data_IF_524000005971
#
_entry.id   IF_524000005971
#
_cell.length_a   1.000
_cell.length_b   1.000
_cell.length_c   1.000
_cell.angle_alpha   90.00
_cell.angle_beta   90.00
_cell.angle_gamma   90.00
#
_symmetry.space_group_name_H-M   'P 1'
#
loop_
_entity.id
_entity.type
_entity.pdbx_description
1 polymer ?
#
# COMPACT_ATOMS: atom_id res chain seq x y z
N UNK A 1 -3.96 -16.27 16.48
CA UNK A 1 -5.10 -16.08 16.83
C UNK A 1 -4.38 -15.27 18.30
N UNK A 2 -3.19 -15.86 19.29
CA UNK A 2 -1.99 -15.66 20.23
C UNK A 2 -1.57 -14.10 19.91
N UNK A 3 -1.29 -14.15 18.75
CA UNK A 3 -0.33 -12.88 18.53
C UNK A 3 -0.94 -11.31 18.31
N UNK A 4 -2.40 -11.24 18.30
CA UNK A 4 -3.26 -10.28 18.21
C UNK A 4 -3.64 -9.84 19.37
N UNK A 5 -3.42 -10.72 20.38
CA UNK A 5 -3.62 -10.08 21.71
C UNK A 5 -2.55 -9.97 22.47
N UNK A 6 -1.27 -10.40 22.05
CA UNK A 6 -0.01 -9.97 22.54
C UNK A 6 0.22 -8.11 22.45
N UNK A 7 0.41 -7.97 21.45
CA UNK A 7 0.29 -6.42 20.83
C UNK A 7 -0.79 -5.64 21.47
N UNK A 8 -2.05 -6.03 21.53
CA UNK A 8 -3.04 -5.12 22.47
C UNK A 8 -2.73 -5.11 23.67
N UNK A 9 -1.79 -5.96 24.48
CA UNK A 9 -1.85 -5.82 25.78
C UNK A 9 -0.45 -5.01 25.48
N UNK A 10 0.75 -5.02 24.89
CA UNK A 10 1.49 -4.07 24.94
C UNK A 10 1.27 -2.45 24.37
N UNK A 11 0.25 -2.60 23.74
CA UNK A 11 -0.17 -1.06 23.46
C UNK A 11 -0.95 -0.54 25.07
N UNK A 12 -1.96 -1.84 25.25
CA UNK A 12 -2.33 -0.77 26.57
C UNK A 12 -1.08 -0.78 28.03
N UNK A 13 -0.15 -1.48 27.71
CA UNK A 13 0.62 -1.03 28.76
C UNK A 13 1.76 0.08 28.50
N UNK A 14 2.09 0.29 26.92
CA UNK A 14 2.40 1.50 26.95
C UNK A 14 1.46 3.25 27.42
N UNK A 15 0.49 2.54 26.97
CA UNK A 15 -0.25 3.70 26.96
C UNK A 15 -0.49 4.04 29.10
N UNK A 16 -0.36 2.96 29.76
CA UNK A 16 -0.53 2.70 31.11
C UNK A 16 0.83 2.92 31.76
N UNK A 17 2.02 3.09 30.96
CA UNK A 17 3.41 3.36 31.45
C UNK A 17 3.73 4.88 31.02
N UNK A 18 2.96 5.35 29.93
CA UNK A 18 2.87 6.72 29.38
C UNK A 18 2.52 7.47 30.62
N UNK A 19 1.11 7.26 31.46
CA UNK A 19 0.65 8.07 32.24
C UNK A 19 1.07 7.53 33.34
N UNK A 20 2.38 6.86 33.88
CA UNK A 20 2.64 6.81 35.22
C UNK A 20 4.27 8.07 34.95
N UNK A 21 4.93 8.26 34.09
CA UNK A 21 5.82 9.29 33.55
C UNK A 21 5.92 10.24 33.56
N UNK A 22 4.10 10.88 33.60
CA UNK A 22 4.10 12.20 33.00
C UNK A 22 4.25 12.91 34.59
N UNK A 23 4.71 13.32 35.23
CA UNK A 23 5.03 14.27 36.32
C UNK A 23 4.34 15.57 35.66
N UNK A 24 3.03 15.60 35.77
CA UNK A 24 2.13 16.85 35.53
C UNK A 24 1.10 17.42 36.85
N UNK A 25 1.01 17.95 37.44
CA UNK A 25 0.59 18.83 38.14
C UNK A 25 -0.56 17.63 39.08
N UNK A 26 -0.53 17.26 40.38
CA UNK A 26 -1.48 16.53 40.78
C UNK A 26 -2.88 17.00 41.47
N UNK A 27 -3.22 17.98 41.00
CA UNK A 27 -3.82 18.96 41.98
C UNK A 27 -5.22 18.84 40.98
N UNK A 28 -5.63 18.59 40.31
CA UNK A 28 -6.13 18.90 39.34
C UNK A 28 -7.16 17.64 38.72
N UNK A 29 -6.60 16.77 38.58
CA UNK A 29 -7.52 15.52 38.29
C UNK A 29 -8.11 14.24 39.89
N UNK A 30 -9.31 14.26 39.54
CA UNK A 30 -10.03 13.44 41.12
C UNK A 30 -9.75 12.11 40.25
N UNK A 31 -8.70 11.76 39.81
CA UNK A 31 -8.79 10.17 39.71
C UNK A 31 -9.36 9.28 40.41
N UNK A 32 -10.28 9.10 40.33
CA UNK A 32 -11.20 7.85 41.14
C UNK A 32 -10.61 6.22 40.84
N UNK A 33 -9.14 6.34 40.12
CA UNK A 33 -8.26 4.71 40.18
C UNK A 33 -7.45 5.11 41.23
N UNK A 34 -7.86 4.58 42.65
CA UNK A 34 -6.35 4.77 43.44
C UNK A 34 -5.18 4.20 42.65
N UNK A 35 -3.96 4.86 43.20
CA UNK A 35 -2.95 4.57 42.78
C UNK A 35 -2.29 3.12 43.33
N UNK A 36 -3.22 2.31 44.31
CA UNK A 36 -3.27 0.91 44.85
C UNK A 36 -3.30 -0.03 43.73
N UNK A 37 -4.51 -0.03 42.86
CA UNK A 37 -5.34 -0.68 42.09
C UNK A 37 -4.72 -0.80 40.92
N UNK A 38 -4.15 0.42 40.52
CA UNK A 38 -3.17 0.43 39.29
C UNK A 38 -1.49 -0.18 39.84
N UNK A 39 -1.03 -0.37 40.78
CA UNK A 39 0.03 -0.96 41.13
C UNK A 39 -0.77 -2.22 41.32
N UNK A 40 -1.69 -2.96 41.74
CA UNK A 40 -2.18 -4.37 41.75
C UNK A 40 -2.39 -4.94 40.55
N UNK A 41 -2.96 -4.16 39.56
CA UNK A 41 -3.14 -4.60 38.02
C UNK A 41 -1.69 -4.64 37.58
N UNK A 42 -0.62 -4.32 37.31
CA UNK A 42 0.32 -4.00 36.67
C UNK A 42 1.35 -5.49 37.81
N UNK A 43 1.05 -5.27 39.10
CA UNK A 43 1.84 -6.84 39.33
C UNK A 43 1.26 -8.28 39.43
N UNK A 44 -0.24 -8.59 38.98
CA UNK A 44 -0.97 -9.31 38.91
C UNK A 44 -0.36 -9.81 37.25
N UNK A 45 -0.38 -8.67 36.23
CA UNK A 45 -0.49 -8.90 34.96
C UNK A 45 1.18 -9.46 34.57
N UNK A 46 2.01 -9.25 35.35
CA UNK A 46 3.63 -9.51 35.33
C UNK A 46 3.37 -11.00 35.81
N UNK A 47 2.83 -11.53 37.21
CA UNK A 47 2.73 -12.96 37.82
C UNK A 47 1.75 -13.61 36.59
N UNK A 48 0.66 -13.04 35.59
CA UNK A 48 -0.12 -13.76 34.65
C UNK A 48 1.12 -14.23 33.80
N UNK A 49 2.18 -12.93 33.22
CA UNK A 49 2.95 -13.30 31.87
C UNK A 49 4.20 -14.58 32.40
N UNK A 50 4.82 -14.51 33.29
CA UNK A 50 5.41 -14.92 34.17
C UNK A 50 5.26 -16.52 34.70
N UNK A 51 4.17 -16.72 34.81
CA UNK A 51 3.44 -18.30 35.19
C UNK A 51 3.54 -18.69 33.98
N UNK A 52 3.24 -18.44 33.01
CA UNK A 52 3.33 -18.92 31.33
C UNK A 52 1.50 -19.97 31.45
N UNK A 53 0.67 -19.00 32.54
CA UNK A 53 -0.92 -19.70 32.06
C UNK A 53 -1.53 -19.02 30.71
N UNK A 54 -1.94 -19.95 29.82
CA UNK A 54 -2.63 -19.35 28.63
C UNK A 54 -3.53 -18.43 28.99
N UNK A 55 -3.12 -17.21 28.87
CA UNK A 55 -4.26 -16.11 29.24
C UNK A 55 -5.83 -16.26 28.50
N UNK A 56 -6.69 -16.43 29.28
CA UNK A 56 -8.04 -16.90 28.56
C UNK A 56 -9.25 -16.03 28.35
N UNK A 57 -8.51 -14.28 27.75
CA UNK A 57 -9.31 -13.34 27.67
C UNK A 57 -10.93 -13.05 27.60
N UNK A 58 -11.61 -14.47 27.36
CA UNK A 58 -12.83 -14.14 27.55
C UNK A 58 -14.02 -14.72 28.55
N UNK A 59 -12.98 -15.04 30.19
CA UNK A 59 -13.94 -15.25 31.55
C UNK A 59 -13.69 -13.97 32.25
N UNK A 60 -14.72 -14.25 33.21
CA UNK A 60 -15.06 -12.51 33.69
C UNK A 60 -13.84 -12.71 34.95
N UNK A 61 -12.98 -13.67 35.12
CA UNK A 61 -11.80 -13.59 36.21
C UNK A 61 -10.69 -13.07 35.96
N UNK A 62 -10.51 -12.68 34.29
CA UNK A 62 -9.20 -12.13 34.32
C UNK A 62 -8.51 -10.61 34.43
N UNK A 63 -7.81 -10.24 34.89
CA UNK A 63 -7.04 -8.73 34.92
C UNK A 63 -8.00 -7.59 33.94
N UNK A 64 -7.96 -7.66 32.94
CA UNK A 64 -8.30 -6.47 32.13
C UNK A 64 -9.85 -6.78 32.10
N UNK A 65 -10.57 -7.37 32.15
CA UNK A 65 -12.18 -7.37 32.36
C UNK A 65 -12.37 -6.72 33.45
N UNK A 66 -11.49 -6.86 34.74
CA UNK A 66 -11.82 -6.37 35.80
C UNK A 66 -11.05 -4.68 35.56
N UNK A 67 -10.10 -4.65 34.69
CA UNK A 67 -10.28 -2.97 34.82
C UNK A 67 -10.82 -2.43 33.35
N UNK A 68 -11.33 -3.36 32.71
CA UNK A 68 -12.70 -2.78 31.41
C UNK A 68 -14.01 -2.25 33.13
N UNK A 69 -14.64 -3.38 33.87
CA UNK A 69 -15.67 -2.82 34.67
C UNK A 69 -15.03 -1.44 35.49
N UNK A 70 -14.03 -1.18 35.50
CA UNK A 70 -13.52 0.08 36.90
C UNK A 70 -13.46 0.99 35.89
N UNK A 71 -13.30 1.13 34.73
CA UNK A 71 -12.81 2.32 33.51
C UNK A 71 -13.73 2.90 32.97
N UNK A 72 -14.79 4.13 33.14
CA UNK A 72 -15.58 4.90 32.29
C UNK A 72 -15.28 4.27 30.65
N UNK A 73 -15.88 3.85 30.08
CA UNK A 73 -15.85 3.55 28.49
C UNK A 73 -15.80 4.61 28.01
N UNK A 74 -17.04 5.31 27.76
CA UNK A 74 -16.83 7.08 27.02
C UNK A 74 -15.11 7.70 27.27
N UNK A 75 -14.13 7.83 28.86
CA UNK A 75 -13.18 8.39 28.93
C UNK A 75 -11.94 7.24 27.96
N UNK A 76 -11.99 5.79 28.43
CA UNK A 76 -11.45 5.25 27.74
C UNK A 76 -11.35 5.53 25.74
N UNK A 77 -12.62 5.41 25.06
CA UNK A 77 -12.46 5.87 23.71
C UNK A 77 -12.31 7.36 23.39
N UNK A 78 -12.71 8.35 24.47
CA UNK A 78 -11.48 9.66 24.19
C UNK A 78 -10.25 9.66 24.03
N UNK A 79 -9.61 9.01 24.95
CA UNK A 79 -8.24 8.99 25.57
C UNK A 79 -7.78 8.02 24.28
N UNK A 80 -8.40 6.65 23.47
CA UNK A 80 -7.86 6.14 22.51
C UNK A 80 -8.07 6.77 21.30
N UNK A 81 -9.27 7.63 21.15
CA UNK A 81 -9.22 8.51 20.19
C UNK A 81 -8.04 9.37 20.08
N UNK A 82 -7.88 10.01 21.00
CA UNK A 82 -6.65 11.17 21.06
C UNK A 82 -5.71 10.72 20.81
N UNK A 83 -5.08 9.40 21.07
CA UNK A 83 -3.80 9.19 21.31
C UNK A 83 -3.37 8.33 19.53
N UNK A 84 -4.82 7.91 19.07
CA UNK A 84 -5.15 7.52 17.34
C UNK A 84 -5.14 8.54 16.66
N UNK A 85 -5.63 10.27 16.95
CA UNK A 85 -5.54 10.88 16.49
C UNK A 85 -3.79 11.91 16.41
N UNK A 86 -3.50 11.46 17.55
CA UNK A 86 -2.11 12.04 17.44
C UNK A 86 -1.08 10.73 16.66
N UNK A 87 -1.44 10.11 17.00
CA UNK A 87 -0.05 8.88 16.27
C UNK A 87 -0.58 9.43 14.60
N UNK A 88 -2.07 9.80 14.00
CA UNK A 88 -2.32 9.84 12.66
C UNK A 88 -2.26 11.44 12.76
N UNK A 89 -0.87 11.83 12.76
CA UNK A 89 -0.89 13.30 12.27
C UNK A 89 0.44 13.71 11.54
N UNK A 90 0.13 14.07 10.20
CA UNK A 90 1.32 13.84 9.40
C UNK A 90 2.43 15.12 10.04
N UNK A 91 3.69 14.84 10.35
CA UNK A 91 4.30 15.36 11.50
C UNK A 91 5.20 16.63 10.43
N UNK A 92 5.84 15.62 9.52
CA UNK A 92 6.38 16.81 8.05
C UNK A 92 6.21 16.59 6.92
N UNK A 93 6.07 17.39 5.97
CA UNK A 93 6.54 17.36 4.86
C UNK A 93 7.57 17.15 3.69
N UNK A 94 8.56 16.74 2.87
CA UNK A 94 9.47 17.06 2.25
C UNK A 94 9.06 17.27 0.84
N UNK A 95 9.01 18.03 0.17
CA UNK A 95 9.01 17.82 -1.28
C UNK A 95 10.16 18.45 -1.70
N UNK A 96 10.56 17.24 -3.11
CA UNK A 96 11.88 17.32 -3.34
C UNK A 96 11.38 17.20 -5.19
N UNK A 97 12.10 18.86 -5.90
CA UNK A 97 11.68 18.45 -7.10
C UNK A 97 13.34 17.95 -7.81
N UNK A 98 13.48 16.97 -8.63
CA UNK A 98 14.95 16.87 -9.38
C UNK A 98 14.92 17.74 -10.12
N UNK A 99 15.76 18.35 -10.48
CA UNK A 99 16.38 19.38 -10.86
C UNK A 99 17.59 19.23 -12.21
N UNK A 100 18.00 18.15 -12.62
CA UNK A 100 18.70 17.88 -13.51
C UNK A 100 18.49 18.84 -15.18
N UNK A 101 19.43 18.55 -15.71
CA UNK A 101 19.14 19.18 -17.25
C UNK A 101 18.30 18.35 -17.42
N UNK A 102 17.42 17.35 -17.67
CA UNK A 102 16.22 16.52 -18.39
C UNK A 102 15.01 17.27 -17.88
N UNK A 103 14.89 17.77 -16.69
CA UNK A 103 13.64 17.94 -16.33
C UNK A 103 13.27 19.68 -16.94
N UNK A 104 14.63 20.14 -17.71
CA UNK A 104 13.82 21.59 -18.31
C UNK A 104 12.99 21.38 -19.17
N UNK A 105 12.98 20.35 -19.90
CA UNK A 105 11.80 20.54 -21.38
C UNK A 105 10.47 20.46 -20.47
N UNK A 106 10.14 20.01 -19.40
CA UNK A 106 8.96 20.04 -18.14
C UNK A 106 8.60 21.17 -18.68
N UNK A 107 9.20 22.11 -17.80
CA UNK A 107 9.07 23.49 -16.90
C UNK A 107 8.36 24.63 -17.97
N UNK A 108 8.34 24.16 -19.48
CA UNK A 108 7.88 25.09 -20.68
C UNK A 108 6.74 24.77 -20.90
N UNK A 109 6.30 23.62 -20.20
CA UNK A 109 4.51 23.12 -20.00
C UNK A 109 3.42 23.54 -19.15
N UNK A 110 2.35 24.15 -19.56
CA UNK A 110 1.53 24.53 -18.62
C UNK A 110 0.73 23.60 -17.72
N UNK A 111 0.41 22.74 -18.22
CA UNK A 111 -0.05 21.48 -17.58
C UNK A 111 0.93 20.86 -16.32
N UNK A 112 2.09 20.91 -16.59
CA UNK A 112 3.18 19.94 -15.98
C UNK A 112 3.29 20.97 -14.54
N UNK A 113 3.24 22.42 -14.89
CA UNK A 113 3.65 23.32 -13.92
C UNK A 113 2.30 23.51 -12.90
N UNK A 114 1.53 23.55 -13.48
CA UNK A 114 -0.16 23.47 -12.78
C UNK A 114 -0.19 22.41 -11.93
N UNK A 115 0.59 20.98 -12.31
CA UNK A 115 0.05 19.74 -11.67
C UNK A 115 1.20 19.97 -10.36
N UNK A 116 2.26 20.66 -10.42
CA UNK A 116 3.07 20.71 -9.75
C UNK A 116 2.99 22.03 -8.52
N UNK A 117 2.13 22.53 -9.15
CA UNK A 117 1.56 23.94 -8.00
C UNK A 117 0.43 23.60 -7.40
N UNK A 118 -0.81 22.65 -8.14
CA UNK A 118 -1.37 21.58 -7.34
C UNK A 118 -1.47 21.78 -6.28
N UNK A 119 -0.15 20.29 -6.41
CA UNK A 119 -0.47 19.09 -5.32
C UNK A 119 0.78 20.24 -4.35
N UNK A 120 1.64 20.93 -4.38
CA UNK A 120 2.58 22.03 -3.87
C UNK A 120 1.88 22.48 -2.43
N UNK A 121 0.89 23.81 -3.07
CA UNK A 121 0.08 24.41 -2.72
C UNK A 121 -1.06 23.52 -2.16
N UNK A 122 -1.74 22.51 -2.18
CA UNK A 122 -2.31 21.71 -1.46
C UNK A 122 -1.88 20.89 0.40
N UNK A 123 -0.40 21.20 0.21
CA UNK A 123 0.57 20.69 0.96
C UNK A 123 0.68 21.75 2.47
N UNK A 124 0.56 21.37 3.84
CA UNK A 124 0.56 22.39 5.32
C UNK A 124 1.93 22.63 4.92
N UNK A 125 1.46 24.13 4.75
CA UNK A 125 2.89 25.27 4.64
C UNK A 125 3.73 25.18 6.06
N UNK A 126 3.25 25.42 7.21
CA UNK A 126 3.86 25.11 8.60
C UNK A 126 4.71 23.94 8.58
N UNK A 127 4.66 22.11 7.84
CA UNK A 127 5.45 21.38 7.91
C UNK A 127 5.60 21.14 6.59
N UNK A 128 5.81 21.74 5.48
CA UNK A 128 6.38 21.64 4.29
C UNK A 128 7.72 22.26 4.07
N UNK A 129 8.68 21.15 3.86
CA UNK A 129 10.27 22.07 3.23
C UNK A 129 10.20 21.71 1.80
N UNK A 130 10.29 22.47 0.99
CA UNK A 130 10.72 22.27 -0.56
C UNK A 130 12.00 21.70 -0.76
N UNK A 131 12.52 21.22 -1.39
CA UNK A 131 14.25 21.07 -2.04
C UNK A 131 14.41 20.88 -3.67
N UNK A 132 15.44 21.34 -4.20
CA UNK A 132 15.58 20.65 -5.50
C UNK A 132 16.64 19.86 -5.13
N UNK A 133 16.95 18.93 -5.72
CA UNK A 133 17.70 17.63 -5.65
C UNK A 133 18.32 17.09 -6.89
N UNK A 134 19.49 16.26 -6.85
CA UNK A 134 20.59 15.57 -7.77
C UNK A 134 21.31 14.91 -7.20
N UNK A 135 22.75 15.11 -7.30
CA UNK A 135 23.63 14.32 -6.17
C UNK A 135 23.84 14.91 -5.08
N UNK A 136 22.92 16.02 -4.24
CA UNK A 136 22.87 16.57 -2.66
C UNK A 136 21.45 17.47 -3.03
N UNK A 137 21.29 17.45 -1.68
CA UNK A 137 19.90 18.62 -1.25
C UNK A 137 19.96 20.00 -1.05
N UNK A 138 19.29 20.37 -1.80
CA UNK A 138 19.48 22.29 -2.07
C UNK A 138 17.77 22.50 -1.06
N UNK A 139 18.03 23.03 -0.12
CA UNK A 139 17.06 23.36 0.75
C UNK A 139 16.29 24.88 -0.54
N UNK A 140 14.93 24.87 -0.07
CA UNK A 140 14.39 25.95 -1.08
C UNK A 140 13.17 26.72 -0.24
N UNK A 141 13.21 28.08 0.49
CA UNK A 141 12.33 28.97 1.30
C UNK A 141 10.95 28.78 0.38
N UNK A 142 11.28 28.97 -1.14
CA UNK A 142 9.99 29.34 -1.64
C UNK A 142 10.71 28.60 -3.18
N UNK A 143 10.25 27.39 -2.96
CA UNK A 143 9.97 26.80 -4.45
C UNK A 143 9.06 26.79 -5.36
N UNK A 144 7.96 27.40 -5.12
CA UNK A 144 7.01 27.79 -5.82
C UNK A 144 7.68 28.91 -6.87
N UNK A 145 8.19 29.88 -6.53
CA UNK A 145 8.35 31.29 -7.12
C UNK A 145 9.38 30.88 -7.65
N UNK A 146 10.57 29.97 -7.53
CA UNK A 146 11.52 29.34 -8.64
C UNK A 146 10.90 28.93 -9.56
N UNK A 147 9.76 28.07 -9.47
CA UNK A 147 9.46 27.24 -10.29
C UNK A 147 8.56 27.84 -11.25
N UNK A 148 7.57 29.49 -10.47
CA UNK A 148 7.20 30.48 -11.30
C UNK A 148 8.03 31.12 -12.59
N UNK A 149 9.15 31.12 -11.97
CA UNK A 149 9.98 32.00 -13.06
C UNK A 149 11.01 30.62 -13.93
N UNK A 150 10.72 29.57 -13.61
CA UNK A 150 11.45 28.34 -15.16
C UNK A 150 12.82 28.25 -14.14
N UNK A 151 13.15 29.09 -13.03
CA UNK A 151 14.59 28.62 -12.40
C UNK A 151 14.50 27.25 -11.34
N UNK A 152 15.05 26.04 -11.91
CA UNK A 152 15.13 24.91 -11.43
C UNK A 152 17.02 24.79 -10.86
N UNK A 153 17.67 26.08 -11.33
CA UNK A 153 19.07 25.40 -11.41
C UNK A 153 19.76 25.70 -10.08
N UNK A 154 20.35 24.52 -9.57
CA UNK A 154 21.88 24.73 -8.71
C UNK A 154 22.83 23.91 -9.27
N UNK A 155 23.83 23.96 -8.12
CA UNK A 155 25.11 23.22 -8.87
C UNK A 155 24.92 21.93 -8.95
N UNK A 156 25.67 21.42 -9.92
CA UNK A 156 25.60 19.83 -10.25
C UNK A 156 24.65 19.66 -11.01
N UNK A 157 23.77 20.52 -11.63
CA UNK A 157 22.27 19.73 -12.74
C UNK A 157 22.83 18.89 -13.87
N UNK A 158 24.09 18.81 -14.06
CA UNK A 158 24.54 17.99 -15.19
C UNK A 158 24.55 16.43 -14.75
N UNK A 159 24.15 15.73 -13.86
CA UNK A 159 24.11 14.85 -13.18
C UNK A 159 23.01 14.35 -12.11
N UNK A 160 22.21 12.95 -12.38
CA UNK A 160 21.26 12.81 -10.97
C UNK A 160 21.91 11.59 -10.40
N UNK A 161 21.54 11.33 -9.24
CA UNK A 161 21.94 10.48 -7.98
C UNK A 161 20.85 9.87 -7.20
N UNK A 162 20.01 8.88 -8.03
CA UNK A 162 18.55 8.56 -7.89
C UNK A 162 18.63 7.86 -6.79
N UNK A 163 19.85 7.20 -6.78
CA UNK A 163 19.85 6.01 -4.86
C UNK A 163 20.03 7.17 -4.24
N UNK A 164 21.06 8.85 -4.34
CA UNK A 164 20.34 9.39 -3.00
C UNK A 164 19.53 10.07 -2.92
N UNK A 165 18.83 10.23 -3.88
CA UNK A 165 17.45 11.01 -4.10
C UNK A 165 16.48 9.90 -3.41
N UNK A 166 16.98 8.92 -3.51
CA UNK A 166 15.76 7.69 -2.81
C UNK A 166 16.15 8.01 -1.78
N UNK A 167 17.05 7.68 -1.12
CA UNK A 167 17.54 7.13 0.66
C UNK A 167 16.93 8.24 1.11
N UNK A 168 17.34 9.63 0.52
CA UNK A 168 17.08 10.67 1.01
C UNK A 168 15.42 11.09 1.63
N UNK A 169 14.84 11.13 0.34
CA UNK A 169 13.39 10.68 0.33
C UNK A 169 12.46 9.56 1.61
N UNK A 170 13.19 8.69 1.85
CA UNK A 170 12.57 7.85 2.52
C UNK A 170 12.99 7.74 3.72
N UNK A 171 14.42 8.20 4.19
CA UNK A 171 14.68 9.00 5.66
C UNK A 171 13.76 9.73 6.27
N UNK A 172 13.83 10.53 4.99
CA UNK A 172 12.36 11.77 5.65
C UNK A 172 11.22 11.64 5.32
N UNK A 173 10.78 10.49 5.22
CA UNK A 173 9.54 9.91 5.28
C UNK A 173 9.21 8.98 6.81
N UNK A 174 9.81 8.60 7.13
CA UNK A 174 10.05 8.38 8.78
C UNK A 174 9.27 9.47 9.58
N UNK A 175 9.12 8.35 10.94
CA UNK A 175 8.12 9.22 11.63
C UNK A 175 6.89 10.18 11.64
N UNK A 176 5.48 8.89 10.65
CA UNK A 176 4.72 9.73 10.10
C UNK A 176 5.20 11.08 9.04
N UNK A 177 6.21 11.13 8.66
CA UNK A 177 6.56 12.20 7.50
C UNK A 177 5.90 11.58 6.25
N UNK A 178 5.52 12.58 5.54
CA UNK A 178 5.88 11.73 4.14
C UNK A 178 6.65 13.12 3.10
N UNK A 179 7.20 11.73 2.26
CA UNK A 179 8.03 12.91 1.02
C UNK A 179 7.50 12.50 -0.20
N UNK A 180 7.51 13.62 -0.91
CA UNK A 180 7.05 13.38 -2.63
C UNK A 180 8.42 13.75 -3.48
N UNK A 181 8.53 13.49 -4.53
CA UNK A 181 9.35 13.38 -5.44
C UNK A 181 8.77 13.52 -6.95
N UNK A 182 9.43 14.71 -7.79
CA UNK A 182 8.99 14.87 -9.17
C UNK A 182 10.06 14.30 -9.67
N UNK A 183 10.54 13.78 -10.95
CA UNK A 183 11.39 13.22 -11.34
C UNK A 183 10.75 12.75 -12.92
N UNK A 184 11.78 12.72 -13.87
CA UNK A 184 11.68 11.84 -15.18
C UNK A 184 12.35 10.71 -15.18
N UNK A 185 12.57 10.66 -13.96
CA UNK A 185 13.27 8.95 -13.67
C UNK A 185 14.25 8.55 -14.87
N UNK A 186 14.90 9.20 -15.43
CA UNK A 186 16.16 8.84 -16.20
C UNK A 186 17.04 8.22 -15.93
N UNK A 187 17.13 7.29 -15.48
CA UNK A 187 18.42 6.86 -14.83
C UNK A 187 19.98 7.39 -15.32
N UNK A 188 20.95 7.70 -14.58
CA UNK A 188 22.16 8.60 -14.97
C UNK A 188 23.33 7.41 -14.14
N UNK A 189 23.51 6.23 -14.58
CA UNK A 189 24.56 5.66 -13.66
C UNK A 189 26.20 6.64 -13.70
N UNK A 190 26.40 6.32 -12.70
CA UNK A 190 28.18 6.86 -11.94
C UNK A 190 29.20 6.90 -13.51
N UNK A 191 29.71 7.53 -13.80
CA UNK A 191 30.47 7.29 -15.16
C UNK A 191 31.39 6.52 -15.15
N UNK A 192 31.73 5.30 -15.40
CA UNK A 192 32.32 3.65 -15.80
C UNK A 192 31.62 2.53 -15.06
N UNK A 193 30.02 2.76 -15.10
CA UNK A 193 29.34 2.03 -14.34
C UNK A 193 28.08 1.26 -15.52
N UNK A 194 28.22 0.55 -16.75
CA UNK A 194 27.39 0.46 -17.77
C UNK A 194 26.72 -0.93 -17.00
N UNK A 195 26.47 -1.76 -15.91
CA UNK A 195 26.40 -2.52 -15.66
C UNK A 195 24.66 -2.49 -14.79
N UNK A 196 24.00 -2.41 -15.78
CA UNK A 196 22.71 -2.27 -16.04
C UNK A 196 22.02 -3.44 -14.42
N UNK A 197 22.33 -4.39 -14.94
CA UNK A 197 22.15 -5.65 -13.51
C UNK A 197 22.06 -5.20 -11.63
N UNK A 198 23.58 -3.73 -12.10
CA UNK A 198 23.71 -3.56 -10.75
C UNK A 198 23.01 -2.31 -10.23
N UNK A 199 22.32 -1.84 -11.10
CA UNK A 199 20.97 -0.95 -10.61
C UNK A 199 20.00 -1.19 -9.86
N UNK A 200 19.45 -2.42 -10.30
CA UNK A 200 18.36 -3.32 -9.44
C UNK A 200 19.34 -3.93 -8.63
N UNK A 201 20.14 -4.14 -8.27
CA UNK A 201 20.70 -4.72 -6.98
C UNK A 201 21.03 -3.03 -5.60
N UNK A 202 21.65 -2.21 -6.42
CA UNK A 202 22.15 -1.25 -5.49
C UNK A 202 20.94 -0.67 -5.25
N UNK A 203 19.74 -0.15 -5.83
CA UNK A 203 18.70 0.64 -5.27
C UNK A 203 17.94 -0.62 -4.67
N UNK A 204 17.90 -2.23 -4.68
CA UNK A 204 17.22 -3.78 -3.81
C UNK A 204 18.37 -2.86 -2.26
N UNK A 205 19.48 -2.56 -2.25
CA UNK A 205 20.26 -2.73 -1.18
C UNK A 205 19.88 -1.26 -0.33
N UNK A 206 19.70 -0.13 -1.10
CA UNK A 206 19.44 1.03 -0.42
C UNK A 206 18.27 0.84 0.24
N UNK A 207 17.06 0.80 -0.60
CA UNK A 207 16.01 0.51 -0.35
C UNK A 207 15.41 -0.36 1.04
N UNK A 208 16.22 -1.46 1.24
CA UNK A 208 16.11 -2.62 2.26
C UNK A 208 16.83 -2.01 3.20
N UNK A 209 17.88 -1.26 3.42
CA UNK A 209 18.46 -0.19 4.19
C UNK A 209 17.40 0.54 5.13
N UNK A 210 17.19 1.71 3.63
CA UNK A 210 16.21 2.65 4.76
C UNK A 210 14.84 1.91 5.12
N UNK A 211 14.20 0.75 4.75
CA UNK A 211 12.93 0.22 5.01
C UNK A 211 13.29 -0.23 6.45
N UNK A 212 14.07 -0.62 6.53
CA UNK A 212 14.11 -1.89 7.98
C UNK A 212 13.82 -1.52 9.15
N UNK A 213 13.94 -0.27 9.40
CA UNK A 213 13.01 0.34 11.03
C UNK A 213 11.91 1.44 10.89
N UNK A 214 11.46 1.26 9.84
CA UNK A 214 9.97 2.20 9.47
C UNK A 214 9.23 1.06 8.63
N UNK A 215 7.55 1.32 8.63
CA UNK A 215 6.83 0.93 8.12
C UNK A 215 6.34 1.91 6.98
N UNK A 216 7.19 1.99 5.98
CA UNK A 216 7.21 3.31 4.67
C UNK A 216 6.93 2.05 4.07
N UNK A 217 5.62 2.83 2.92
CA UNK A 217 5.20 2.90 1.55
C UNK A 217 5.76 3.38 1.25
N UNK A 218 6.11 2.80 -0.61
CA UNK A 218 6.15 3.85 -1.92
C UNK A 218 5.11 3.41 -2.54
N UNK A 219 4.40 4.99 -3.44
CA UNK A 219 3.28 5.02 -4.24
C UNK A 219 4.16 6.00 -5.59
N UNK A 220 3.98 5.38 -6.66
CA UNK A 220 4.74 5.85 -8.07
C UNK A 220 3.50 5.99 -8.93
N UNK A 221 3.16 7.60 -9.54
CA UNK A 221 2.63 8.23 -10.55
C UNK A 221 3.11 8.01 -11.40
N UNK A 222 2.77 7.54 -12.58
CA UNK A 222 3.27 8.07 -14.27
C UNK A 222 1.99 8.77 -14.68
N UNK A 223 2.75 9.88 -14.79
CA UNK A 223 2.30 11.21 -15.53
C UNK A 223 2.84 11.40 -16.72
N UNK A 224 2.16 12.01 -17.58
CA UNK A 224 2.51 12.59 -18.83
C UNK A 224 2.46 14.16 -19.33
N UNK A 225 3.93 14.68 -19.83
CA UNK A 225 3.33 15.89 -20.43
C UNK A 225 3.90 16.25 -21.45
N UNK A 226 3.73 17.68 -22.19
CA UNK A 226 4.52 18.13 -23.28
C UNK A 226 5.57 18.29 -22.39
N UNK A 227 6.89 17.85 -23.38
CA UNK A 227 7.91 17.96 -23.55
C UNK A 227 9.19 18.59 -24.71
N UNK A 228 9.64 19.85 -24.37
CA UNK A 228 10.34 21.07 -25.63
C UNK A 228 11.70 21.34 -24.99
N UNK A 229 12.83 20.55 -25.30
CA UNK A 229 14.08 20.74 -24.59
C UNK A 229 14.95 19.48 -25.17
N UNK A 230 16.23 19.39 -24.98
CA UNK A 230 17.40 18.37 -25.38
C UNK A 230 16.99 17.17 -24.24
N UNK A 231 16.78 16.13 -25.00
CA UNK A 231 16.85 15.20 -24.10
C UNK A 231 17.92 14.27 -24.71
N UNK A 232 18.88 13.92 -22.88
CA UNK A 232 20.23 13.62 -22.70
C UNK A 232 20.12 11.72 -22.69
N UNK A 233 20.23 11.19 -24.12
CA UNK A 233 20.46 10.09 -24.70
C UNK A 233 21.72 9.41 -23.28
N UNK A 234 21.12 8.13 -22.72
CA UNK A 234 21.86 7.14 -21.78
C UNK A 234 22.65 6.49 -22.63
N UNK A 235 22.33 5.66 -22.88
CA UNK A 235 22.53 4.31 -24.02
C UNK A 235 24.08 5.17 -25.05
N UNK A 236 23.01 5.91 -25.77
CA UNK A 236 23.95 6.55 -27.27
C UNK A 236 24.80 8.05 -26.29
N UNK A 237 24.70 8.32 -25.64
CA UNK A 237 25.10 9.65 -24.97
C UNK A 237 25.04 10.59 -26.17
N UNK A 238 23.64 10.92 -27.00
CA UNK A 238 23.52 11.51 -28.14
C UNK A 238 22.78 12.78 -27.15
N UNK A 239 22.72 13.92 -27.48
CA UNK A 239 21.71 14.99 -27.26
C UNK A 239 20.88 15.12 -28.64
N UNK A 240 19.76 14.88 -28.30
CA UNK A 240 18.25 15.13 -29.17
C UNK A 240 17.56 16.12 -28.90
N UNK A 241 17.35 17.33 -29.73
CA UNK A 241 16.11 17.85 -29.31
C UNK A 241 14.65 17.48 -29.82
N UNK A 242 13.77 17.34 -28.94
CA UNK A 242 12.46 16.91 -28.50
C UNK A 242 11.35 17.75 -28.68
N UNK A 243 10.42 17.40 -29.32
CA UNK A 243 8.90 18.10 -29.19
C UNK A 243 7.86 17.33 -29.59
N UNK A 244 7.85 16.69 -28.18
CA UNK A 244 6.99 15.36 -27.97
C UNK A 244 6.32 15.03 -26.17
N UNK A 245 5.16 14.26 -26.40
CA UNK A 245 4.58 14.19 -25.10
C UNK A 245 5.99 12.94 -24.45
N UNK A 246 6.16 13.05 -22.89
CA UNK A 246 7.23 12.56 -22.27
C UNK A 246 6.41 12.06 -20.89
N UNK A 247 7.35 10.63 -20.59
CA UNK A 247 6.05 10.79 -19.22
C UNK A 247 7.27 11.57 -17.84
N UNK A 248 6.79 11.94 -17.10
CA UNK A 248 6.78 11.57 -15.64
C UNK A 248 6.54 11.27 -14.21
N UNK A 249 7.38 10.75 -13.50
CA UNK A 249 7.02 10.61 -12.18
C UNK A 249 6.96 11.39 -11.09
N UNK A 250 5.89 10.86 -10.29
CA UNK A 250 5.74 11.47 -8.94
C UNK A 250 5.73 10.56 -7.67
N UNK A 251 6.96 9.95 -7.06
CA UNK A 251 6.78 8.98 -5.96
C UNK A 251 6.76 9.70 -4.40
N UNK A 252 5.88 9.08 -3.93
CA UNK A 252 5.03 9.39 -2.18
C UNK A 252 6.03 8.02 -1.32
N UNK A 253 6.65 8.77 -0.53
CA UNK A 253 7.04 8.00 0.45
C UNK A 253 6.53 8.36 1.90
N UNK A 254 6.13 7.25 2.58
CA UNK A 254 5.09 7.20 4.10
C UNK A 254 5.00 6.40 4.43
N UNK A 255 4.65 5.95 5.80
CA UNK A 255 3.69 5.23 6.09
C UNK A 255 2.10 5.07 5.67
N UNK A 256 1.56 3.94 6.11
CA UNK A 256 0.44 3.89 5.29
C UNK A 256 -0.95 5.06 5.42
N UNK A 257 -0.82 5.83 6.23
CA UNK A 257 -1.73 7.25 7.07
C UNK A 257 -1.25 8.19 6.04
N UNK A 258 -0.05 8.45 6.29
CA UNK A 258 0.97 9.40 5.35
C UNK A 258 0.27 9.10 3.77
N UNK A 259 0.63 8.63 3.05
CA UNK A 259 0.46 8.19 1.75
C UNK A 259 -1.26 8.31 1.79
N UNK A 260 -1.81 7.26 2.48
CA UNK A 260 -3.75 7.79 2.03
C UNK A 260 -3.86 9.14 2.38
N UNK A 261 -3.45 9.65 3.63
CA UNK A 261 -3.71 11.25 3.26
C UNK A 261 -3.36 11.91 2.75
N UNK A 262 -2.30 11.87 1.66
CA UNK A 262 -1.70 12.47 0.61
C UNK A 262 -2.26 12.42 -0.90
N UNK A 263 -2.66 11.09 -1.11
CA UNK A 263 -3.64 10.68 -2.30
C UNK A 263 -5.29 11.00 -1.96
N UNK A 264 -5.71 11.20 -0.68
CA UNK A 264 -7.22 11.71 -0.51
C UNK A 264 -7.32 13.43 -0.50
N UNK A 265 -6.38 14.03 -0.45
CA UNK A 265 -6.34 15.58 0.16
C UNK A 265 -5.48 16.38 -0.65
N UNK A 266 -3.91 15.39 -1.13
CA UNK A 266 -3.42 16.87 -1.53
C UNK A 266 -2.77 16.58 -3.20
N UNK A 267 -3.17 15.50 -3.60
CA UNK A 267 -2.43 14.39 -4.89
C UNK A 267 -3.67 13.91 -5.06
N UNK A 268 -5.09 14.51 -5.64
CA UNK A 268 -6.31 14.48 -5.67
C UNK A 268 -6.27 13.73 -7.11
N UNK A 269 -6.13 12.44 -7.70
CA UNK A 269 -5.31 11.68 -8.95
C UNK A 269 -6.41 12.29 -10.32
N UNK A 270 -7.57 12.39 -10.09
CA UNK A 270 -8.83 13.00 -11.01
C UNK A 270 -8.51 14.14 -11.50
N UNK A 271 -7.52 15.07 -11.04
CA UNK A 271 -7.56 16.56 -10.82
C UNK A 271 -6.42 16.64 -11.65
N UNK A 272 -5.39 15.80 -11.44
CA UNK A 272 -4.01 15.61 -11.82
C UNK A 272 -4.45 15.66 -13.66
N UNK A 273 -3.55 16.29 -14.37
CA UNK A 273 -3.91 16.17 -15.67
C UNK A 273 -2.43 15.52 -16.58
N UNK A 274 -2.45 14.79 -17.36
CA UNK A 274 -1.99 13.85 -17.66
C UNK A 274 -1.54 12.37 -16.99
N UNK A 275 -2.03 12.36 -16.09
CA UNK A 275 -2.44 10.89 -14.94
C UNK A 275 -2.52 9.86 -15.69
N UNK A 276 -1.55 9.31 -15.93
CA UNK A 276 -1.71 7.80 -16.89
C UNK A 276 -2.00 6.74 -16.10
N UNK A 277 -0.82 6.16 -14.65
CA UNK A 277 -1.36 4.89 -13.69
C UNK A 277 -0.64 5.09 -12.05
N UNK A 278 -0.50 4.29 -11.81
CA UNK A 278 -0.08 4.20 -10.10
C UNK A 278 0.05 3.06 -9.77
N UNK A 279 1.46 2.65 -9.19
CA UNK A 279 1.57 1.25 -8.41
C UNK A 279 2.00 1.66 -6.99
N UNK A 280 1.60 1.04 -5.64
CA UNK A 280 2.10 0.64 -4.76
C UNK A 280 2.87 -0.39 -4.10
N UNK A 281 3.49 -0.18 -3.34
CA UNK A 281 4.59 -1.05 -2.88
C UNK A 281 5.03 -0.95 -1.25
N UNK A 282 4.49 -2.27 -0.90
CA UNK A 282 3.50 -2.47 0.21
C UNK A 282 4.22 -3.31 1.33
N UNK A 283 4.80 -3.61 2.39
CA UNK A 283 4.81 -4.62 3.22
C UNK A 283 4.08 -5.48 3.83
N UNK A 284 4.23 -6.65 3.57
CA UNK A 284 3.13 -7.91 4.20
C UNK A 284 3.11 -7.90 5.78
N UNK A 285 4.36 -7.31 6.38
CA UNK A 285 4.44 -7.84 7.98
C UNK A 285 2.77 -7.68 8.88
N UNK A 286 2.45 -8.46 9.36
CA UNK A 286 1.24 -8.56 10.06
C UNK A 286 -0.05 -8.11 9.61
N UNK A 287 -0.34 -8.13 8.00
CA UNK A 287 -1.31 -7.74 7.11
C UNK A 287 -2.02 -9.07 7.41
N UNK A 288 -3.29 -8.56 7.72
CA UNK A 288 -4.58 -9.72 8.02
C UNK A 288 -5.26 -9.35 6.98
N UNK A 289 -6.21 -9.76 5.96
CA UNK A 289 -6.69 -9.79 5.31
C UNK A 289 -8.44 -10.25 5.51
N UNK A 290 -9.67 -10.16 5.84
CA UNK A 290 -10.64 -11.25 6.16
C UNK A 290 -11.26 -11.84 4.89
N UNK A 291 -11.78 -12.54 4.64
CA UNK A 291 -12.30 -13.35 3.80
C UNK A 291 -12.99 -14.29 4.18
N UNK A 292 -14.25 -14.52 2.95
CA UNK A 292 -15.32 -15.56 3.55
C UNK A 292 -15.87 -16.07 2.21
N UNK A 293 -15.90 -17.63 1.98
CA UNK A 293 -17.09 -17.66 0.79
C UNK A 293 -18.50 -17.48 0.55
N UNK A 294 -18.95 -16.69 -0.24
CA UNK A 294 -20.19 -16.55 -0.33
C UNK A 294 -21.05 -17.79 -0.77
N UNK A 295 -22.11 -18.41 0.25
CA UNK A 295 -23.09 -19.39 -0.29
C UNK A 295 -24.34 -18.79 -0.81
N UNK A 296 -24.53 -17.92 -1.00
CA UNK A 296 -25.26 -17.03 -1.87
C UNK A 296 -24.67 -16.03 -2.85
N UNK A 297 -25.18 -15.88 -3.74
CA UNK A 297 -24.87 -14.30 -4.77
C UNK A 297 -25.46 -15.16 -6.44
N UNK A 298 -24.82 -14.21 -7.36
CA UNK A 298 -25.78 -14.34 -8.67
C UNK A 298 -24.55 -14.51 -9.40
N UNK A 299 -23.09 -15.06 -9.03
CA UNK A 299 -21.98 -15.61 -9.05
C UNK A 299 -22.72 -17.35 -9.28
N UNK A 300 -23.12 -17.82 -8.53
CA UNK A 300 -22.82 -19.05 -8.08
C UNK A 300 -23.52 -19.69 -9.15
N UNK A 301 -22.60 -20.82 -9.60
CA UNK A 301 -23.06 -22.03 -10.47
C UNK A 301 -22.98 -23.44 -9.31
N UNK A 302 -24.58 -24.10 -10.19
CA UNK A 302 -24.23 -25.38 -8.88
C UNK A 302 -24.80 -24.86 -7.71
N UNK A 303 -24.70 -26.05 -6.77
CA UNK A 303 -24.98 -26.19 -5.20
C UNK A 303 -23.99 -26.65 -4.51
N UNK A 304 -23.63 -26.03 -3.16
CA UNK A 304 -22.90 -26.75 -2.05
C UNK A 304 -23.12 -26.13 -0.86
N UNK A 305 -22.49 -26.17 0.24
CA UNK A 305 -22.62 -25.81 1.50
C UNK A 305 -21.69 -25.64 2.77
N UNK A 306 -21.77 -24.91 3.12
CA UNK A 306 -20.53 -24.49 3.64
C UNK A 306 -20.27 -25.04 5.35
N UNK A 307 -19.31 -25.77 5.38
CA UNK A 307 -19.04 -26.68 7.16
C UNK A 307 -18.99 -26.00 7.69
N UNK A 308 -18.37 -24.67 7.82
CA UNK A 308 -18.77 -23.71 9.30
C UNK A 308 -20.30 -23.12 9.58
N UNK A 309 -20.98 -23.53 10.61
CA UNK A 309 -22.10 -23.04 11.01
C UNK A 309 -22.26 -21.80 11.08
N UNK A 310 -23.22 -20.98 11.12
CA UNK A 310 -23.81 -19.67 11.78
C UNK A 310 -22.92 -18.76 11.33
N UNK A 311 -22.53 -17.69 11.75
CA UNK A 311 -22.15 -16.19 11.26
C UNK A 311 -20.84 -16.26 11.44
N UNK A 312 -19.61 -16.98 11.71
CA UNK A 312 -18.40 -17.47 11.10
C UNK A 312 -18.01 -17.06 9.95
N UNK A 313 -16.84 -16.82 9.40
CA UNK A 313 -15.86 -16.76 8.03
C UNK A 313 -15.95 -18.03 7.57
N UNK A 314 -16.42 -18.10 6.52
CA UNK A 314 -16.75 -19.68 5.86
C UNK A 314 -15.14 -19.67 4.94
N UNK A 315 -14.28 -20.48 5.53
CA UNK A 315 -13.55 -21.22 4.99
C UNK A 315 -13.67 -22.67 3.91
N UNK A 316 -14.50 -23.41 4.17
CA UNK A 316 -14.59 -24.98 3.92
C UNK A 316 -15.99 -24.95 3.53
N UNK A 317 -16.32 -25.57 2.34
CA UNK A 317 -17.50 -26.02 1.54
C UNK A 317 -17.54 -27.42 1.32
N UNK A 318 -18.84 -28.29 1.27
CA UNK A 318 -19.14 -29.38 1.14
C UNK A 318 -20.05 -29.54 0.38
N UNK A 319 -20.26 -30.96 -0.19
CA UNK A 319 -21.75 -31.58 -1.24
C UNK A 319 -21.34 -30.61 -2.40
N UNK A 320 -20.53 -30.72 -2.84
CA UNK A 320 -20.72 -29.98 -4.14
C UNK A 320 -21.10 -30.61 -4.98
N UNK A 321 -21.98 -29.78 -5.92
CA UNK A 321 -23.01 -30.19 -7.04
C UNK A 321 -22.81 -29.36 -7.78
N UNK A 322 -22.22 -29.84 -8.99
CA UNK A 322 -22.50 -29.03 -10.59
C UNK A 322 -23.70 -29.02 -11.25
N UNK A 323 -23.94 -27.90 -11.56
CA UNK A 323 -25.13 -27.39 -12.59
C UNK A 323 -24.92 -28.00 -13.70
N UNK A 324 -25.81 -28.74 -14.59
CA UNK A 324 -25.27 -29.47 -16.09
C UNK A 324 -26.31 -29.25 -16.48
N UNK A 325 -25.98 -28.37 -17.92
CA UNK A 325 -26.81 -27.73 -18.64
C UNK A 325 -27.45 -29.00 -19.54
N UNK A 326 -28.40 -29.08 -19.75
CA UNK A 326 -29.50 -29.43 -20.27
C UNK A 326 -29.34 -29.98 -21.64
N UNK A 327 -28.47 -28.98 -22.43
CA UNK A 327 -28.82 -28.57 -24.17
C UNK A 327 -26.97 -28.83 -24.58
N UNK A 328 -26.84 -30.08 -25.30
CA UNK A 328 -25.92 -30.04 -26.24
C UNK A 328 -25.15 -28.92 -26.75
N UNK A 329 -23.94 -28.55 -26.14
CA UNK A 329 -23.25 -27.21 -27.36
C UNK A 329 -22.65 -26.28 -26.09
N UNK A 330 -23.32 -26.11 -24.57
CA UNK A 330 -22.34 -25.14 -23.78
C UNK A 330 -21.87 -26.29 -22.65
N UNK A 331 -20.43 -25.51 -22.66
CA UNK A 331 -19.52 -26.48 -21.57
C UNK A 331 -19.86 -25.83 -20.08
N UNK A 332 -21.14 -26.56 -19.73
CA UNK A 332 -21.29 -26.44 -18.29
C UNK A 332 -21.88 -27.57 -17.96
N UNK A 333 -20.65 -28.13 -17.12
CA UNK A 333 -20.74 -29.35 -15.91
C UNK A 333 -19.46 -28.19 -15.46
N UNK A 334 -20.00 -27.65 -14.30
CA UNK A 334 -19.01 -26.69 -13.67
C UNK A 334 -19.57 -26.35 -12.21
N UNK A 335 -19.38 -25.88 -11.52
CA UNK A 335 -19.31 -25.53 -9.83
C UNK A 335 -18.79 -24.18 -9.94
N UNK A 336 -19.26 -22.91 -9.68
CA UNK A 336 -18.77 -21.77 -9.31
C UNK A 336 -19.48 -20.94 -7.86
N UNK A 337 -18.53 -20.33 -7.21
CA UNK A 337 -19.21 -19.28 -6.25
C UNK A 337 -17.93 -18.37 -6.33
N UNK A 338 -17.98 -17.44 -5.27
CA UNK A 338 -17.50 -15.60 -5.16
C UNK A 338 -16.94 -16.18 -3.73
N UNK A 339 -15.56 -15.83 -3.39
CA UNK A 339 -15.05 -15.39 -2.42
C UNK A 339 -14.96 -14.08 -2.28
N UNK A 340 -15.42 -13.37 -1.06
CA UNK A 340 -15.59 -12.13 -0.52
C UNK A 340 -14.49 -11.72 0.15
N UNK A 341 -13.93 -10.63 -0.16
CA UNK A 341 -12.23 -10.31 1.15
C UNK A 341 -12.47 -8.71 1.03
N UNK A 342 -11.67 -8.72 2.51
CA UNK A 342 -11.67 -7.17 2.90
C UNK A 342 -10.25 -6.72 2.65
N UNK A 343 -9.49 -6.16 1.64
CA UNK A 343 -8.36 -5.64 1.07
C UNK A 343 -8.07 -4.19 1.49
N UNK A 344 -9.15 -3.44 2.31
CA UNK A 344 -9.04 -1.96 2.87
C UNK A 344 -7.71 -1.80 3.21
N UNK A 345 -6.65 -3.25 3.93
CA UNK A 345 -6.08 -2.72 4.55
C UNK A 345 -5.28 -2.50 3.64
N UNK A 346 -5.15 -3.48 2.23
CA UNK A 346 -3.48 -3.78 1.35
C UNK A 346 -3.19 -2.49 0.68
N UNK A 347 -4.32 -1.65 0.36
CA UNK A 347 -4.25 0.03 -0.35
C UNK A 347 -4.02 -0.08 -1.68
N UNK A 348 -3.84 -0.79 -2.25
CA UNK A 348 -3.60 -1.27 -3.65
C UNK A 348 -4.25 -0.45 -4.79
N UNK A 349 -3.67 -0.08 -5.62
CA UNK A 349 -4.78 0.19 -7.00
C UNK A 349 -5.71 -0.44 -7.53
N UNK A 350 -7.00 -0.23 -7.70
CA UNK A 350 -8.37 -0.75 -8.21
C UNK A 350 -7.80 -1.50 -9.43
N UNK A 351 -6.85 -1.11 -10.41
CA UNK A 351 -6.17 -1.74 -11.66
C UNK A 351 -5.44 -2.91 -11.30
N UNK A 352 -4.87 -2.86 -10.21
CA UNK A 352 -3.84 -4.26 -9.79
C UNK A 352 -4.92 -5.49 -9.46
N UNK A 353 -5.56 -4.88 -7.85
CA UNK A 353 -6.59 -6.13 -7.50
C UNK A 353 -7.41 -6.45 -8.80
N UNK A 354 -7.83 -5.89 -9.88
CA UNK A 354 -9.02 -6.23 -10.78
C UNK A 354 -8.16 -7.17 -11.40
N UNK A 355 -6.91 -6.93 -12.07
CA UNK A 355 -5.78 -8.16 -13.35
C UNK A 355 -5.95 -9.16 -12.37
N UNK A 356 -6.81 -10.25 -12.87
CA UNK A 356 -6.41 -11.85 -12.73
C UNK A 356 -4.81 -11.94 -13.15
N UNK A 357 -3.80 -11.70 -13.75
CA UNK A 357 -2.91 -12.12 -13.58
C UNK A 357 -1.66 -11.67 -13.03
N UNK A 358 -2.20 -10.83 -11.51
CA UNK A 358 -1.58 -10.49 -9.95
C UNK A 358 -1.64 -11.85 -9.33
N UNK A 359 -2.98 -12.82 -9.65
CA UNK A 359 -3.42 -13.89 -8.60
C UNK A 359 -2.73 -15.59 -9.28
N UNK A 360 -2.21 -16.15 -8.37
CA UNK A 360 -1.91 -17.24 -8.36
C UNK A 360 -2.79 -18.37 -7.51
N UNK A 361 -2.96 -19.22 -8.41
CA UNK A 361 -4.24 -20.75 -8.03
C UNK A 361 -3.02 -21.65 -7.40
N UNK A 362 -2.57 -22.17 -6.42
CA UNK A 362 -2.02 -23.31 -6.05
C UNK A 362 -2.90 -24.45 -5.31
N UNK A 363 -2.08 -25.20 -5.64
CA UNK A 363 -2.88 -26.69 -4.91
C UNK A 363 -3.15 -27.76 -6.24
N UNK A 364 -3.48 -28.88 -5.94
CA UNK A 364 -3.89 -29.91 -6.85
C UNK A 364 -5.27 -30.05 -7.13
N UNK A 365 -5.66 -29.29 -7.47
CA UNK A 365 -7.45 -28.38 -8.10
C UNK A 365 -7.43 -28.02 -9.25
N UNK A 366 -8.80 -27.82 -10.16
CA UNK A 366 -8.91 -27.45 -11.41
C UNK A 366 -9.91 -25.86 -11.42
N UNK A 367 -9.79 -25.56 -9.84
CA UNK A 367 -10.36 -24.75 -9.91
C UNK A 367 -9.37 -23.58 -10.38
N UNK A 368 -10.42 -21.93 -11.18
CA UNK A 368 -9.59 -21.25 -11.79
C UNK A 368 -10.24 -19.86 -11.46
N UNK A 369 -9.50 -18.78 -11.88
CA UNK A 369 -9.81 -17.53 -11.16
C UNK A 369 -10.74 -16.94 -12.38
N UNK A 370 -12.12 -17.37 -12.76
CA UNK A 370 -13.21 -16.76 -13.28
C UNK A 370 -13.14 -14.84 -14.00
N UNK A 371 -13.60 -14.25 -12.35
CA UNK A 371 -13.34 -12.90 -12.55
C UNK A 371 -12.79 -12.45 -11.47
N UNK A 372 -12.82 -11.51 -11.02
CA UNK A 372 -12.58 -10.19 -10.14
C UNK A 372 -13.45 -9.21 -10.10
N UNK A 373 -14.22 -8.92 -9.45
CA UNK A 373 -15.09 -7.56 -9.31
C UNK A 373 -15.14 -6.43 -7.84
N UNK A 374 -14.71 -5.59 -8.16
CA UNK A 374 -14.83 -4.17 -6.86
C UNK A 374 -16.56 -4.55 -6.55
N UNK A 375 -16.53 -4.74 -5.53
CA UNK A 375 -17.98 -4.42 -4.55
C UNK A 375 -18.89 -3.47 -4.43
N UNK A 376 -17.81 -2.26 -5.06
CA UNK A 376 -18.84 -0.91 -5.06
C UNK A 376 -19.68 -0.43 -6.42
N UNK A 377 -18.80 -1.14 -7.49
CA UNK A 377 -19.27 -1.77 -8.64
C UNK A 377 -20.23 -2.50 -8.77
N UNK A 378 -21.16 -3.37 -8.06
CA UNK A 378 -21.93 -4.27 -8.09
C UNK A 378 -23.59 -3.77 -8.60
N UNK A 379 -24.19 -4.28 -8.93
CA UNK A 379 -25.52 -3.80 -8.93
C UNK A 379 -26.24 -3.76 -7.93
N UNK A 380 -27.05 -2.84 -7.29
CA UNK A 380 -27.98 -2.23 -6.33
C UNK A 380 -28.48 -3.62 -5.87
N UNK A 381 -29.33 -4.12 -6.79
CA UNK A 381 -30.34 -4.87 -6.10
C UNK A 381 -29.79 -6.79 -6.54
N UNK A 382 -28.66 -6.80 -6.76
CA UNK A 382 -27.79 -8.01 -6.79
C UNK A 382 -28.26 -9.14 -5.83
N UNK A 383 -27.93 -9.99 -5.77
CA UNK A 383 -28.34 -11.81 -4.85
C UNK A 383 -26.78 -11.21 -3.89
N UNK A 384 -25.96 -10.99 -4.60
CA UNK A 384 -24.62 -11.03 -4.01
C UNK A 384 -24.11 -9.40 -3.63
N UNK A 385 -24.98 -8.40 -3.76
CA UNK A 385 -24.83 -7.44 -2.77
C UNK A 385 -25.41 -7.41 -1.15
N UNK A 386 -26.71 -7.88 -1.43
CA UNK A 386 -27.53 -8.59 -0.23
C UNK A 386 -26.51 -9.53 0.97
N UNK A 387 -26.07 -10.53 0.15
CA UNK A 387 -25.20 -11.80 1.23
C UNK A 387 -24.23 -10.79 1.67
N UNK A 388 -23.21 -9.87 0.81
CA UNK A 388 -22.09 -9.21 1.66
C UNK A 388 -22.85 -8.28 2.28
N UNK A 389 -24.10 -7.28 2.43
CA UNK A 389 -24.59 -6.92 3.69
C UNK A 389 -24.60 -7.30 5.16
N UNK A 390 -25.30 -8.62 4.72
CA UNK A 390 -25.33 -9.58 6.40
C UNK A 390 -23.69 -9.46 6.80
N UNK A 391 -23.02 -9.86 6.06
CA UNK A 391 -21.52 -10.05 6.49
C UNK A 391 -21.52 -8.85 6.99
N UNK A 392 -21.21 -7.38 6.59
CA UNK A 392 -21.29 -6.04 7.03
C UNK A 392 -21.80 -6.05 8.83
N UNK A 393 -22.42 -6.66 8.67
CA UNK A 393 -23.25 -6.76 10.05
C UNK A 393 -22.47 -8.02 11.07
N UNK A 394 -21.55 -8.52 11.13
CA UNK A 394 -20.56 -9.77 11.12
C UNK A 394 -18.88 -9.41 10.95
N UNK A 395 -18.96 -7.71 11.56
CA UNK A 395 -17.50 -7.27 11.17
C UNK A 395 -16.34 -7.81 9.59
N UNK A 396 -16.93 -8.30 8.48
CA UNK A 396 -16.54 -8.15 7.69
C UNK A 396 -17.02 -7.35 6.40
N UNK A 397 -15.90 -6.12 6.01
CA UNK A 397 -16.59 -5.45 5.31
C UNK A 397 -15.42 -5.54 3.97
N UNK A 398 -16.19 -6.53 2.99
CA UNK A 398 -15.36 -6.96 1.69
C UNK A 398 -15.59 -5.56 0.61
N UNK A 399 -14.11 -5.11 0.12
CA UNK A 399 -14.44 -4.37 -1.17
C UNK A 399 -13.96 -5.18 -2.34
N UNK A 400 -14.00 -6.34 -2.37
CA UNK A 400 -13.50 -7.31 -3.54
C UNK A 400 -14.42 -8.37 -3.64
N UNK A 401 -14.41 -9.22 -4.68
CA UNK A 401 -15.02 -10.52 -5.21
C UNK A 401 -13.89 -11.08 -5.73
N UNK A 402 -13.70 -12.75 -5.09
CA UNK A 402 -12.62 -13.45 -6.34
C UNK A 402 -13.34 -14.32 -6.71
N UNK A 403 -13.73 -15.02 -7.99
CA UNK A 403 -15.23 -15.96 -8.43
C UNK A 403 -13.97 -17.17 -9.25
N UNK A 404 -14.68 -17.89 -8.13
CA UNK A 404 -13.76 -19.24 -8.65
C UNK A 404 -14.62 -20.38 -9.70
N UNK A 405 -14.38 -20.66 -10.25
CA UNK A 405 -15.25 -21.54 -11.51
C UNK A 405 -14.10 -23.27 -11.30
N UNK A 406 -14.75 -24.09 -10.93
CA UNK A 406 -14.10 -25.62 -10.87
C UNK A 406 -14.67 -26.81 -12.21
N UNK A 407 -13.96 -27.26 -12.49
CA UNK A 407 -14.77 -28.29 -13.44
C UNK A 407 -14.38 -29.75 -13.47
N UNK A 408 -13.33 -30.51 -12.74
CA UNK A 408 -13.34 -31.50 -12.30
C UNK A 408 -12.39 -31.94 -11.08
N UNK A 409 -10.83 -31.51 -10.87
CA UNK A 409 -10.43 -31.95 -9.73
C UNK A 409 -11.10 -30.88 -8.31
N UNK A 410 -12.35 -30.77 -7.61
CA UNK A 410 -13.15 -29.91 -7.17
C UNK A 410 -13.09 -30.07 -5.51
N UNK A 411 -11.99 -31.04 -5.19
CA UNK A 411 -12.10 -31.32 -3.94
C UNK A 411 -10.41 -31.42 -3.54
N UNK A 412 -10.53 -30.77 -2.08
CA UNK A 412 -9.24 -30.20 -1.52
C UNK A 412 -8.80 -29.42 -0.92
N UNK A 413 -7.49 -28.65 -1.18
CA UNK A 413 -7.37 -27.55 -0.31
C UNK A 413 -7.04 -26.43 -2.12
N UNK A 414 -7.65 -25.57 -2.05
CA UNK A 414 -7.42 -24.33 -2.96
C UNK A 414 -6.85 -23.18 -2.32
N UNK A 415 -5.47 -22.52 -2.75
CA UNK A 415 -4.79 -21.68 -2.21
C UNK A 415 -4.77 -20.23 -3.38
N UNK A 416 -5.58 -19.58 -2.63
CA UNK A 416 -5.08 -18.46 -3.70
C UNK A 416 -4.31 -16.84 -3.55
N UNK A 417 -3.28 -17.18 -3.77
CA UNK A 417 -2.27 -15.98 -3.73
C UNK A 417 -2.29 -14.48 -4.72
N UNK A 418 -2.98 -13.20 -3.97
CA UNK A 418 -2.23 -12.06 -4.39
C UNK A 418 -0.96 -12.06 -4.43
N UNK A 419 -0.04 -12.36 -5.51
CA UNK A 419 1.54 -12.08 -5.48
C UNK A 419 1.53 -11.05 -6.03
N UNK A 420 2.98 -10.52 -6.18
CA UNK A 420 3.95 -9.22 -5.53
C UNK A 420 4.27 -9.26 -7.38
N UNK A 421 3.83 -8.67 -8.06
CA UNK A 421 3.81 -8.34 -9.97
C UNK A 421 4.36 -7.21 -10.20
N UNK A 422 4.88 -6.28 -11.13
CA UNK A 422 5.04 -5.11 -11.32
C UNK A 422 4.16 -5.17 -12.35
N UNK A 423 2.94 -4.10 -12.28
CA UNK A 423 2.37 -4.31 -13.61
C UNK A 423 2.95 -3.77 -14.64
N UNK A 424 2.21 -4.18 -15.80
CA UNK A 424 2.58 -3.93 -17.18
C UNK A 424 3.34 -3.10 -17.55
N UNK A 425 2.54 -1.84 -17.58
CA UNK A 425 2.89 -0.40 -18.05
C UNK A 425 4.37 0.01 -17.31
N UNK A 426 4.60 -0.60 -16.13
CA UNK A 426 5.92 -0.51 -15.59
C UNK A 426 7.39 -0.89 -16.65
N UNK A 427 6.80 -2.20 -17.33
CA UNK A 427 7.83 -2.72 -18.05
C UNK A 427 8.03 -2.63 -19.21
N UNK A 428 6.82 -2.13 -19.69
CA UNK A 428 6.66 -1.25 -21.23
C UNK A 428 7.34 0.06 -20.63
N UNK A 429 7.67 0.52 -19.86
CA UNK A 429 8.23 2.07 -19.82
C UNK A 429 9.30 2.14 -19.67
N UNK A 430 10.35 1.22 -19.43
CA UNK A 430 11.21 0.65 -19.33
C UNK A 430 12.36 0.36 -20.41
N UNK A 431 13.09 1.13 -21.01
CA UNK A 431 14.11 1.16 -21.73
C UNK A 431 15.17 0.83 -21.83
N UNK A 432 15.90 0.00 -22.31
CA UNK A 432 17.46 -0.08 -21.91
C UNK A 432 18.41 0.59 -23.31
N UNK A 433 16.85 1.11 -24.13
CA UNK A 433 17.72 2.19 -25.72
C UNK A 433 17.05 3.05 -25.78
N UNK A 434 17.61 3.98 -25.66
CA UNK A 434 17.21 5.49 -25.89
C UNK A 434 17.88 6.28 -26.88
N UNK A 435 18.45 5.20 -27.70
CA UNK A 435 19.02 5.78 -29.42
C UNK A 435 17.94 6.55 -30.15
N UNK A 436 16.71 6.24 -30.37
CA UNK A 436 15.94 6.69 -30.87
C UNK A 436 14.52 7.22 -30.28
N UNK A 437 14.68 8.55 -29.30
CA UNK A 437 13.88 8.86 -28.80
C UNK A 437 13.10 9.61 -29.49
N UNK A 438 13.40 10.27 -30.64
CA UNK A 438 12.47 11.18 -30.98
C UNK A 438 11.10 10.31 -31.64
N UNK A 439 9.59 10.42 -31.21
CA UNK A 439 8.35 9.78 -31.50
C UNK A 439 8.34 9.26 -30.94
N UNK A 440 9.24 8.33 -29.55
CA UNK A 440 9.04 8.01 -28.22
C UNK A 440 8.31 8.57 -27.12
N UNK A 441 7.66 8.24 -27.20
CA UNK A 441 6.42 9.07 -25.87
C UNK A 441 5.88 8.32 -24.45
N UNK A 442 6.86 7.17 -24.66
CA UNK A 442 5.87 6.08 -23.61
C UNK A 442 7.35 5.70 -22.90
N UNK A 443 8.76 5.40 -23.58
CA UNK A 443 9.83 4.67 -22.82
C UNK A 443 10.30 5.99 -21.64
N UNK A 444 11.32 5.25 -20.93
CA UNK A 444 12.21 6.16 -19.94
C UNK A 444 13.39 5.18 -19.73
N UNK A 445 14.51 5.73 -19.97
CA UNK A 445 15.62 5.25 -19.87
C UNK A 445 16.17 4.18 -18.00
N UNK A 446 15.82 3.09 -18.12
CA UNK A 446 16.14 2.09 -17.05
C UNK A 446 15.00 2.27 -15.80
N UNK A 447 13.81 2.51 -15.92
CA UNK A 447 12.64 3.11 -14.99
C UNK A 447 12.37 1.77 -14.70
N UNK A 448 12.17 0.65 -15.55
CA UNK A 448 11.76 -0.67 -15.05
C UNK A 448 13.49 -1.38 -13.63
N UNK A 449 14.09 -0.97 -14.53
CA UNK A 449 15.36 -1.75 -13.66
C UNK A 449 14.87 -1.05 -11.85
N UNK A 450 15.11 0.46 -11.86
CA UNK A 450 14.59 1.44 -10.94
C UNK A 450 13.65 0.23 -9.54
N UNK A 451 12.33 0.52 -10.49
CA UNK A 451 11.01 -0.58 -9.71
C UNK A 451 11.53 -2.04 -9.54
N UNK A 452 11.98 -2.38 -10.30
CA UNK A 452 12.55 -3.80 -10.01
C UNK A 452 13.22 -3.82 -8.49
N UNK A 453 13.97 -3.15 -8.32
CA UNK A 453 14.93 -3.11 -7.47
C UNK A 453 14.32 -2.51 -6.06
N UNK A 454 13.02 -1.35 -5.94
CA UNK A 454 12.27 -1.12 -5.30
C UNK A 454 11.13 -2.74 -4.78
N UNK A 455 11.05 -3.04 -6.06
CA UNK A 455 9.90 -4.15 -5.63
C UNK A 455 11.09 -5.48 -4.76
N UNK A 456 11.80 -5.60 -4.71
CA UNK A 456 12.64 -6.62 -4.94
C UNK A 456 13.20 -6.12 -3.40
N UNK A 457 13.69 -5.06 -3.06
CA UNK A 457 13.84 -4.47 -1.53
C UNK A 457 12.39 -4.76 -0.34
N UNK A 458 11.06 -4.50 -1.00
CA UNK A 458 9.80 -4.98 -0.89
C UNK A 458 9.79 -6.21 -0.27
N UNK A 459 10.28 -7.03 -1.18
CA UNK A 459 9.76 -8.49 -0.90
C UNK A 459 11.26 -9.26 0.36
N UNK A 460 12.30 -8.73 -0.08
CA UNK A 460 13.05 -9.23 1.19
C UNK A 460 12.98 -8.58 2.51
N UNK A 461 11.80 -7.48 2.84
CA UNK A 461 11.56 -6.89 4.29
C UNK A 461 10.51 -7.91 4.27
N UNK A 462 9.51 -8.40 3.63
CA UNK A 462 8.12 -8.61 3.84
C UNK A 462 8.53 -10.54 4.06
N UNK A 463 9.65 -11.05 3.56
CA UNK A 463 9.81 -12.42 4.11
C UNK A 463 8.61 -12.85 3.33
N UNK A 464 7.80 -12.95 2.07
CA UNK A 464 6.72 -13.08 2.06
C UNK A 464 6.60 -13.31 0.15
N UNK A 465 6.50 -13.41 -0.47
CA UNK A 465 6.38 -13.38 -1.72
C UNK A 465 5.10 -12.56 -2.55
N UNK A 466 3.82 -13.27 -1.81
CA UNK A 466 2.44 -12.89 -1.87
C UNK A 466 2.05 -11.82 -0.79
N UNK A 467 1.19 -10.66 -1.59
CA UNK A 467 0.94 -9.79 -0.87
C UNK A 467 -0.24 -10.56 0.36
N UNK A 468 -1.54 -11.18 0.33
CA UNK A 468 -2.54 -11.60 0.51
C UNK A 468 -2.81 -13.38 0.26
N UNK A 469 -2.91 -14.59 0.80
CA UNK A 469 -3.18 -15.56 1.14
C UNK A 469 -4.11 -15.84 1.42
N UNK A 470 -5.52 -16.68 0.63
CA UNK A 470 -6.71 -17.44 0.87
C UNK A 470 -6.45 -19.04 0.46
N UNK A 471 -6.68 -19.00 2.02
CA UNK A 471 -7.08 -20.90 2.23
C UNK A 471 -8.31 -21.06 1.91
N UNK A 472 -8.64 -22.11 1.11
CA UNK A 472 -9.74 -22.68 1.44
C UNK A 472 -9.76 -24.21 0.93
N UNK A 473 -10.61 -24.96 1.74
CA UNK A 473 -10.58 -26.25 1.39
C UNK A 473 -12.38 -26.27 1.17
N UNK A 474 -12.19 -27.23 0.19
CA UNK A 474 -13.07 -28.43 -1.00
C UNK A 474 -13.72 -30.03 -0.21
N UNK A 475 -14.71 -30.39 0.62
CA UNK A 475 -14.79 -31.72 1.11
C UNK A 475 -15.80 -32.32 0.40
N UNK A 476 -15.88 -33.75 0.44
CA UNK A 476 -17.04 -34.57 -0.24
C UNK A 476 -17.98 -34.09 0.17
#
# INVERSE_FOLDING_TARGET
MSYFKMNTALYALVIILGLSSCKYESDKIDMHIRKADLSSFISRLENDITSNKQIMWDREEDSIFTFKSTTNPSLFKEKLDWFYAKRDTLKKVSFFFENSASMNGYIGDPEFRQNIYRIYTALPEENTQGFFVNTQLYPQDNIIERFKKGDIKTKGTGNTDHQYIFKEAIKRAANNGLSILVTDGIYSPKSGDNNLDLITIDIAKDFKEALSNESIETVVLKMESNYTGIYYGQKCRKRTKIDQKRPYYIFLFGNKYSINKALKQYIVLKELKGYVAQNRFVTTRGLYTPYTILTKGDEMIGSFKAVEKGYNQKHAIEDLEKESSKFKGTPNDAIQFAVAIDLSKVNLPKSYILDASNYKINGKTDFEIQNILAVQDLNKNSKTLKAIELLSKENIKPDYLIVLRGHKELFGNINVELIRNLPQWILETGTMDDCNIEGDTNTTYAFDQLMYGIEEAYKKISKEQSITNIKLTTNL
#
